data_IF_135190967717
#
_entry.id   IF_135190967717
#
_cell.length_a   1.000
_cell.length_b   1.000
_cell.length_c   1.000
_cell.angle_alpha   90.00
_cell.angle_beta   90.00
_cell.angle_gamma   90.00
#
_symmetry.space_group_name_H-M   'P 1'
#
loop_
_entity.id
_entity.type
_entity.pdbx_description
1 polymer ?
#
# COMPACT_ATOMS: atom_id res chain seq x y z
N UNK A 1 27.68 18.98 2.35
CA UNK A 1 26.58 19.13 1.80
C UNK A 1 25.77 17.54 2.21
N UNK A 2 25.21 17.72 2.91
CA UNK A 2 25.04 16.71 4.67
C UNK A 2 23.89 16.84 5.16
N UNK A 3 22.97 17.13 5.09
CA UNK A 3 21.53 17.16 5.32
C UNK A 3 20.73 16.80 4.44
N UNK A 4 20.44 17.56 3.74
CA UNK A 4 19.52 17.33 2.31
C UNK A 4 19.26 15.73 1.68
N UNK A 5 20.68 15.38 1.61
CA UNK A 5 20.40 13.96 0.88
C UNK A 5 19.70 13.05 1.56
N UNK A 6 20.07 13.01 2.76
CA UNK A 6 19.60 11.69 4.08
C UNK A 6 18.23 11.70 3.76
N UNK A 7 17.42 13.31 3.95
CA UNK A 7 16.34 13.74 3.85
C UNK A 7 15.44 12.55 3.05
N UNK A 8 16.18 13.03 1.66
CA UNK A 8 15.21 12.47 0.01
C UNK A 8 15.24 11.02 0.00
N UNK A 9 16.73 10.61 0.68
CA UNK A 9 16.60 8.85 0.41
C UNK A 9 15.32 8.19 1.42
N UNK A 10 14.86 9.04 2.88
CA UNK A 10 13.70 8.74 3.49
C UNK A 10 12.67 9.01 2.72
N UNK A 11 12.70 9.93 1.84
CA UNK A 11 10.85 10.47 1.19
C UNK A 11 10.77 9.26 0.05
N UNK A 12 11.90 8.78 -0.61
CA UNK A 12 11.53 7.96 -1.72
C UNK A 12 11.35 6.38 -1.03
N UNK A 13 11.78 5.95 -0.19
CA UNK A 13 11.18 4.90 0.79
C UNK A 13 9.49 4.80 0.91
N UNK A 14 9.67 6.01 1.66
CA UNK A 14 8.20 6.64 2.31
C UNK A 14 7.23 6.61 1.12
N UNK A 15 7.30 6.51 0.16
CA UNK A 15 6.71 7.20 -1.51
C UNK A 15 6.34 5.57 -1.33
N UNK A 16 6.61 4.71 -1.75
CA UNK A 16 6.72 3.25 -2.38
C UNK A 16 6.03 2.40 -1.12
N UNK A 17 6.02 3.00 0.36
CA UNK A 17 5.42 3.03 1.26
C UNK A 17 3.82 3.59 0.95
N UNK A 18 3.43 4.67 0.27
CA UNK A 18 2.02 5.27 1.06
C UNK A 18 1.08 4.56 -0.34
N UNK A 19 1.79 3.97 -1.45
CA UNK A 19 0.79 3.12 -2.26
C UNK A 19 -0.50 2.29 -2.15
N UNK A 20 0.11 1.19 -0.99
CA UNK A 20 -0.36 -0.32 -0.94
C UNK A 20 -1.80 0.11 0.17
N UNK A 21 -1.48 0.96 1.16
CA UNK A 21 -2.60 0.58 2.36
C UNK A 21 -2.24 1.91 3.09
N UNK A 22 -1.67 3.10 3.08
CA UNK A 22 -1.20 4.28 3.72
C UNK A 22 -1.89 5.95 3.34
N UNK A 23 -2.73 5.66 1.77
CA UNK A 23 -3.07 6.99 1.88
C UNK A 23 -4.71 6.93 1.95
N UNK A 24 -5.58 7.37 3.37
CA UNK A 24 -6.60 7.94 3.31
C UNK A 24 -8.00 7.13 3.10
N UNK A 25 -8.03 5.75 2.05
CA UNK A 25 -9.39 5.65 1.92
C UNK A 25 -9.71 4.24 2.39
N UNK A 26 -10.73 3.72 2.50
CA UNK A 26 -11.70 2.36 2.66
C UNK A 26 -10.79 1.17 1.68
N UNK A 27 -10.71 -0.18 2.55
CA UNK A 27 -9.67 -1.22 2.06
C UNK A 27 -10.68 -1.94 0.72
N UNK A 28 -9.98 -1.78 -0.79
CA UNK A 28 -10.41 -2.60 -1.81
C UNK A 28 -11.57 -4.11 -1.29
N UNK A 29 -13.17 -3.85 -1.84
CA UNK A 29 -13.75 -4.80 -1.16
C UNK A 29 -13.37 -6.20 -1.68
N UNK A 30 -12.84 -6.56 -3.17
CA UNK A 30 -12.59 -7.73 -4.12
C UNK A 30 -11.26 -7.90 -3.37
N UNK A 31 -10.12 -7.37 -2.75
CA UNK A 31 -8.82 -8.10 -1.75
C UNK A 31 -9.56 -8.21 -0.26
N UNK A 32 -10.66 -7.76 -0.37
CA UNK A 32 -10.88 -8.72 1.36
C UNK A 32 -11.64 -10.14 0.64
N UNK A 33 -12.58 -9.62 0.36
CA UNK A 33 -13.03 -11.28 -0.78
C UNK A 33 -12.31 -12.41 -1.25
N UNK A 34 -11.05 -12.00 -1.43
CA UNK A 34 -10.05 -12.83 -2.12
C UNK A 34 -10.02 -14.28 -0.63
N UNK A 35 -10.61 -14.04 1.01
CA UNK A 35 -10.56 -15.11 1.88
C UNK A 35 -11.40 -15.13 2.50
N UNK A 36 -12.37 -13.99 2.66
CA UNK A 36 -13.62 -13.78 3.27
C UNK A 36 -15.00 -13.55 2.40
N UNK A 37 -16.12 -14.32 3.04
CA UNK A 37 -17.60 -14.37 2.31
C UNK A 37 -18.16 -12.85 2.42
N UNK A 38 -19.08 -12.35 1.36
CA UNK A 38 -19.93 -10.92 1.45
C UNK A 38 -20.88 -11.33 2.42
N UNK A 39 -21.26 -12.28 2.91
CA UNK A 39 -21.78 -12.27 4.25
C UNK A 39 -21.36 -11.49 5.32
N UNK A 40 -19.88 -11.87 5.17
CA UNK A 40 -19.21 -11.38 6.36
C UNK A 40 -18.60 -10.14 6.65
N UNK A 41 -18.84 -9.40 5.65
CA UNK A 41 -18.52 -7.83 5.15
C UNK A 41 -19.39 -7.17 5.44
N UNK A 42 -20.69 -7.66 4.97
CA UNK A 42 -22.32 -6.65 4.97
C UNK A 42 -21.94 -5.48 5.68
N UNK A 43 -22.30 -5.41 6.98
CA UNK A 43 -22.10 -4.74 8.12
C UNK A 43 -20.99 -3.70 8.34
N UNK A 44 -19.70 -4.03 7.20
CA UNK A 44 -18.71 -3.05 7.54
C UNK A 44 -18.71 -2.11 6.37
N UNK A 45 -19.05 -2.48 5.25
CA UNK A 45 -19.27 -1.32 3.88
C UNK A 45 -19.53 -0.20 4.64
N UNK A 46 -18.85 1.37 3.71
CA UNK A 46 -18.69 1.89 3.71
C UNK A 46 -20.02 2.70 2.96
N UNK A 47 -21.25 3.17 3.61
CA UNK A 47 -21.65 4.30 2.91
C UNK A 47 -21.59 4.95 1.70
N UNK A 48 -20.81 5.48 1.89
CA UNK A 48 -19.81 6.37 0.48
C UNK A 48 -19.47 6.18 -0.60
N UNK A 49 -18.27 5.16 -0.53
CA UNK A 49 -17.34 4.57 -1.24
C UNK A 49 -18.12 2.82 -1.52
N UNK A 50 -18.76 2.52 -1.06
CA UNK A 50 -18.86 0.78 -1.17
C UNK A 50 -18.01 0.05 -0.97
N UNK A 51 -16.86 0.74 -0.55
CA UNK A 51 -16.06 -0.29 -0.53
C UNK A 51 -15.49 -0.73 0.96
N UNK A 52 -15.00 -1.79 1.85
CA UNK A 52 -14.79 -1.89 3.33
C UNK A 52 -13.96 -0.97 3.85
N UNK A 53 -15.10 -0.43 5.23
CA UNK A 53 -14.54 1.13 5.74
C UNK A 53 -13.05 0.59 6.60
N UNK A 54 -12.46 1.75 6.25
CA UNK A 54 -11.13 2.25 7.28
C UNK A 54 -11.30 2.95 8.11
N UNK A 55 -10.95 2.75 9.26
CA UNK A 55 -11.36 3.69 10.49
C UNK A 55 -12.62 3.63 10.56
N UNK A 56 -13.75 2.49 10.96
CA UNK A 56 -14.78 2.90 10.91
C UNK A 56 -15.77 4.14 11.54
N UNK A 57 -16.52 4.87 10.88
CA UNK A 57 -17.46 5.66 12.14
C UNK A 57 -18.86 4.98 11.55
N UNK A 58 -19.55 5.43 12.75
CA UNK A 58 -21.01 4.94 12.88
C UNK A 58 -21.87 6.15 12.74
N UNK A 59 -23.36 6.19 11.89
CA UNK A 59 -23.49 7.63 12.12
C UNK A 59 -24.58 7.25 13.09
N UNK A 60 -24.80 8.06 14.31
CA UNK A 60 -26.00 8.33 15.29
C UNK A 60 -26.83 9.35 15.27
N UNK A 61 -26.95 9.45 13.95
CA UNK A 61 -28.39 11.15 14.19
C UNK A 61 -29.46 10.12 14.71
N UNK A 62 -29.99 10.98 15.41
CA UNK A 62 -31.93 10.52 15.96
C UNK A 62 -32.52 10.59 14.45
N UNK A 63 -32.61 11.21 13.28
CA UNK A 63 -33.40 10.59 12.23
C UNK A 63 -32.79 9.11 11.86
N UNK A 64 -32.01 8.79 12.06
CA UNK A 64 -31.98 7.17 12.04
C UNK A 64 -31.54 6.11 12.99
N UNK A 65 -32.47 6.43 13.77
CA UNK A 65 -32.72 5.81 15.19
C UNK A 65 -33.46 4.58 15.20
N UNK A 66 -34.56 4.75 14.05
CA UNK A 66 -35.31 3.61 13.60
C UNK A 66 -34.68 2.68 12.41
N UNK A 67 -33.76 2.85 11.69
CA UNK A 67 -32.91 2.01 10.86
C UNK A 67 -32.49 0.54 11.21
N UNK A 68 -32.79 -0.42 11.09
CA UNK A 68 -32.18 -1.71 11.53
C UNK A 68 -30.82 -1.69 11.13
N UNK A 69 -30.34 -0.74 10.22
CA UNK A 69 -29.07 -1.28 9.21
C UNK A 69 -27.92 -0.57 9.94
N UNK A 70 -26.91 -1.82 9.68
CA UNK A 70 -25.41 -0.71 10.04
C UNK A 70 -25.00 0.58 9.16
N UNK A 71 -24.98 1.61 9.92
CA UNK A 71 -24.56 2.98 9.21
C UNK A 71 -23.06 3.15 9.52
N UNK A 72 -22.35 2.38 8.50
CA UNK A 72 -20.74 2.60 8.67
C UNK A 72 -20.39 3.38 7.18
N UNK A 73 -19.71 4.04 8.08
CA UNK A 73 -18.58 5.18 7.03
C UNK A 73 -17.25 4.75 7.26
N UNK A 74 -16.43 4.95 6.52
CA UNK A 74 -14.95 5.13 6.75
C UNK A 74 -14.42 6.43 7.22
N UNK A 75 -14.06 6.74 8.51
CA UNK A 75 -13.71 8.19 8.81
C UNK A 75 -13.20 8.87 7.30
N UNK A 76 -12.59 8.93 6.80
CA UNK A 76 -11.82 10.07 5.17
C UNK A 76 -12.54 10.30 4.41
N UNK A 77 -13.68 9.28 4.11
CA UNK A 77 -14.52 9.17 3.29
C UNK A 77 -15.54 10.03 4.15
N UNK A 78 -16.01 10.18 5.25
CA UNK A 78 -17.14 11.09 5.75
C UNK A 78 -16.57 12.29 5.89
N UNK A 79 -15.02 12.47 6.24
CA UNK A 79 -14.47 14.10 6.33
C UNK A 79 -14.10 14.77 5.22
N UNK A 80 -14.00 13.80 3.89
CA UNK A 80 -14.49 14.21 2.84
C UNK A 80 -15.84 14.88 1.88
N UNK A 81 -16.78 13.91 2.13
CA UNK A 81 -18.18 13.87 2.50
C UNK A 81 -18.75 15.33 2.74
N UNK A 82 -18.23 15.35 4.20
CA UNK A 82 -19.00 16.54 4.87
C UNK A 82 -17.91 18.00 4.39
N UNK A 83 -16.54 17.77 4.14
CA UNK A 83 -16.37 19.01 3.69
C UNK A 83 -16.83 19.84 2.43
N UNK A 84 -17.59 19.07 1.64
CA UNK A 84 -17.92 18.68 0.26
C UNK A 84 -19.91 19.22 0.18
N UNK A 85 -20.40 18.67 1.34
CA UNK A 85 -21.54 19.04 1.47
C UNK A 85 -21.37 19.39 2.68
N UNK A 86 -21.40 20.59 3.38
CA UNK A 86 -22.35 21.40 4.39
C UNK A 86 -23.36 21.25 4.74
N UNK A 87 -23.91 20.94 6.46
CA UNK A 87 -25.05 20.51 6.55
C UNK A 87 -25.89 19.58 5.81
N UNK A 88 -25.28 18.16 5.76
CA UNK A 88 -25.74 16.95 5.00
C UNK A 88 -25.34 15.63 5.62
N UNK A 89 -25.67 14.55 5.80
CA UNK A 89 -25.58 13.50 6.71
C UNK A 89 -25.47 12.43 5.28
N UNK A 90 -24.09 11.26 5.38
CA UNK A 90 -24.28 10.76 4.17
C UNK A 90 -25.56 9.43 3.78
N UNK A 91 -26.48 9.57 4.64
CA UNK A 91 -27.82 8.81 4.48
C UNK A 91 -28.50 9.65 3.73
N UNK A 92 -29.43 10.56 4.72
CA UNK A 92 -30.37 11.66 4.38
C UNK A 92 -29.74 13.09 4.69
N UNK A 93 -30.40 13.83 3.80
CA UNK A 93 -29.87 15.55 4.10
C UNK A 93 -30.58 16.08 5.14
N UNK A 94 -29.55 16.25 6.28
CA UNK A 94 -29.67 16.88 7.54
C UNK A 94 -28.68 17.58 8.16
N UNK A 95 -28.98 18.63 9.00
CA UNK A 95 -28.19 19.38 9.70
C UNK A 95 -27.18 18.11 11.07
N UNK A 96 -26.22 19.02 11.70
CA UNK A 96 -25.79 18.04 12.26
C UNK A 96 -25.54 17.00 12.40
N UNK A 97 -25.42 16.28 11.38
CA UNK A 97 -24.28 14.64 11.24
C UNK A 97 -23.73 14.47 12.69
N UNK A 98 -24.35 13.30 13.59
CA UNK A 98 -24.09 12.70 14.62
C UNK A 98 -23.12 11.18 14.12
N UNK A 99 -21.99 11.58 14.75
CA UNK A 99 -21.24 10.06 14.72
C UNK A 99 -20.55 9.98 15.26
N UNK A 100 -19.67 8.53 15.68
CA UNK A 100 -18.70 8.36 16.83
C UNK A 100 -17.95 7.05 16.16
N UNK A 101 -16.98 6.58 16.72
CA UNK A 101 -15.93 5.52 16.05
C UNK A 101 -16.52 3.89 16.54
N UNK A 102 -16.53 3.88 15.40
CA UNK A 102 -16.72 2.05 15.86
C UNK A 102 -16.20 1.38 15.98
N UNK A 103 -15.93 1.13 17.43
CA UNK A 103 -15.04 0.02 17.75
C UNK A 103 -15.33 -0.85 17.60
N UNK A 104 -16.28 -1.55 17.51
CA UNK A 104 -16.70 -3.07 17.18
C UNK A 104 -16.46 -3.39 15.65
N UNK A 105 -16.71 -2.53 14.68
CA UNK A 105 -16.70 -2.78 13.22
C UNK A 105 -15.41 -2.77 13.22
N UNK A 106 -14.50 -1.78 13.72
CA UNK A 106 -12.50 -1.70 13.79
C UNK A 106 -12.45 -2.47 14.44
N UNK A 107 -12.49 -3.83 15.68
CA UNK A 107 -11.70 -5.07 15.78
C UNK A 107 -12.63 -5.50 14.75
N UNK A 108 -13.74 -6.24 14.45
CA UNK A 108 -14.11 -6.63 13.23
C UNK A 108 -13.22 -7.02 11.89
N UNK A 109 -12.92 -5.76 11.61
CA UNK A 109 -12.19 -5.35 9.97
C UNK A 109 -10.85 -6.07 10.36
N UNK A 110 -10.26 -5.78 11.84
CA UNK A 110 -8.96 -5.89 11.90
C UNK A 110 -8.56 -7.23 11.97
N UNK A 111 -9.81 -8.70 11.72
CA UNK A 111 -9.35 -9.55 11.74
C UNK A 111 -9.99 -10.50 10.60
N UNK A 112 -10.13 -9.60 10.03
CA UNK A 112 -10.00 -10.03 8.53
C UNK A 112 -9.00 -11.04 7.67
N UNK A 113 -9.22 -11.81 7.24
CA UNK A 113 -8.33 -12.54 6.55
C UNK A 113 -7.65 -11.91 5.04
N UNK A 114 -6.99 -11.75 4.46
CA UNK A 114 -6.72 -11.14 3.38
C UNK A 114 -5.21 -11.30 3.32
N UNK A 115 -4.67 -11.44 1.73
CA UNK A 115 -3.49 -11.76 1.17
C UNK A 115 -2.80 -10.67 1.03
N UNK A 116 -1.53 -10.85 0.84
CA UNK A 116 -0.41 -9.61 0.47
C UNK A 116 -1.36 -8.49 -0.50
N UNK A 117 -1.26 -7.47 -0.20
CA UNK A 117 -1.77 -6.27 -1.10
C UNK A 117 -1.52 -6.28 -2.26
N UNK A 118 -0.21 -6.08 -1.74
CA UNK A 118 0.67 -6.06 -3.32
C UNK A 118 1.14 -7.36 -4.49
N UNK A 119 0.51 -8.88 -3.77
CA UNK A 119 0.17 -9.63 -4.53
C UNK A 119 -1.34 -9.77 -5.72
N UNK A 120 -2.26 -9.20 -4.79
CA UNK A 120 -3.26 -8.71 -5.15
C UNK A 120 -3.31 -8.08 -6.38
N UNK A 121 -2.79 -6.45 -6.00
CA UNK A 121 -2.33 -5.28 -7.70
C UNK A 121 -1.72 -6.34 -8.47
N UNK A 122 -0.40 -7.31 -8.26
CA UNK A 122 0.01 -7.60 -9.52
C UNK A 122 -0.72 -8.44 -10.07
N UNK A 123 -1.81 -9.66 -9.26
CA UNK A 123 -2.41 -10.64 -10.00
C UNK A 123 -3.59 -9.35 -10.90
N UNK A 124 -4.26 -8.60 -10.75
CA UNK A 124 -4.97 -7.91 -11.24
C UNK A 124 -4.14 -7.30 -12.34
N UNK A 125 -3.52 -6.08 -12.03
CA UNK A 125 -2.62 -5.76 -13.64
C UNK A 125 -2.22 -7.08 -14.35
N UNK A 126 -1.99 -8.53 -14.23
CA UNK A 126 -1.69 -9.89 -14.94
C UNK A 126 -3.04 -9.81 -15.64
N UNK A 127 -4.39 -10.02 -15.21
CA UNK A 127 -5.52 -10.34 -15.84
C UNK A 127 -5.32 -9.44 -17.22
N UNK A 128 -5.84 -7.81 -16.37
CA UNK A 128 -5.92 -6.62 -17.87
C UNK A 128 -4.90 -7.44 -18.98
N UNK A 129 -3.54 -7.13 -18.79
CA UNK A 129 -2.88 -7.53 -19.47
C UNK A 129 -2.84 -8.98 -20.42
N UNK A 130 -3.56 -10.42 -19.95
CA UNK A 130 -3.89 -11.28 -20.23
C UNK A 130 -5.28 -11.28 -21.51
N UNK A 131 -6.10 -9.90 -21.03
CA UNK A 131 -7.39 -10.07 -21.70
C UNK A 131 -7.11 -9.10 -22.55
N UNK A 132 -5.59 -8.14 -23.13
CA UNK A 132 -5.56 -7.14 -24.15
C UNK A 132 -4.82 -8.03 -25.17
N UNK A 133 -3.86 -9.09 -24.58
CA UNK A 133 -2.82 -10.02 -25.53
C UNK A 133 -3.63 -11.21 -25.94
N UNK A 134 -4.65 -11.07 -26.31
CA UNK A 134 -4.92 -12.29 -26.88
C UNK A 134 -4.18 -13.28 -28.14
N UNK A 135 -2.94 -12.77 -28.38
CA UNK A 135 -2.23 -12.71 -29.37
C UNK A 135 -1.21 -13.83 -29.62
N UNK A 136 -0.32 -13.45 -28.76
CA UNK A 136 1.50 -14.26 -28.83
C UNK A 136 1.76 -15.36 -27.45
N UNK A 137 1.64 -16.42 -27.83
CA UNK A 137 2.90 -17.78 -27.82
C UNK A 137 2.99 -17.80 -26.01
N UNK A 138 3.06 -19.25 -26.05
CA UNK A 138 3.39 -19.78 -24.51
C UNK A 138 5.00 -19.24 -24.64
N UNK A 139 5.45 -18.25 -23.99
CA UNK A 139 6.79 -18.07 -23.36
C UNK A 139 6.45 -17.81 -22.55
N UNK A 140 7.88 -18.92 -21.50
CA UNK A 140 7.84 -18.99 -20.24
C UNK A 140 7.49 -17.24 -19.42
N UNK A 141 6.37 -17.18 -18.76
CA UNK A 141 6.32 -16.35 -17.29
C UNK A 141 7.56 -15.86 -16.68
N UNK A 142 8.46 -15.38 -16.62
CA UNK A 142 9.84 -15.21 -16.17
C UNK A 142 9.55 -15.35 -14.69
N UNK A 143 9.82 -16.06 -13.99
CA UNK A 143 9.12 -16.47 -12.66
C UNK A 143 8.81 -15.45 -11.59
N UNK A 144 7.88 -15.18 -11.52
CA UNK A 144 7.05 -14.34 -10.95
C UNK A 144 7.28 -14.52 -9.72
N UNK A 145 7.57 -13.36 -8.84
CA UNK A 145 8.09 -13.92 -7.44
C UNK A 145 6.76 -13.58 -7.21
N UNK A 146 6.07 -14.33 -6.29
CA UNK A 146 5.08 -14.31 -5.11
C UNK A 146 4.75 -14.07 -4.20
N UNK A 147 4.20 -13.37 -3.28
CA UNK A 147 4.03 -12.94 -1.75
C UNK A 147 2.97 -14.07 -1.37
N UNK A 148 3.22 -14.89 -0.58
CA UNK A 148 2.58 -15.99 0.13
C UNK A 148 1.68 -15.81 1.69
N UNK A 149 2.25 -14.54 1.76
CA UNK A 149 1.38 -14.15 2.83
C UNK A 149 -0.43 -14.03 3.08
N UNK A 150 -0.79 -14.30 3.82
CA UNK A 150 -2.11 -14.56 4.37
C UNK A 150 -2.14 -14.37 5.78
N UNK A 151 -3.23 -13.15 6.23
CA UNK A 151 -2.75 -12.87 7.79
C UNK A 151 -4.00 -12.28 7.80
N UNK A 152 -4.20 -11.42 8.96
CA UNK A 152 -4.81 -10.21 9.33
C UNK A 152 -4.72 -9.31 9.03
N UNK A 153 -5.99 -8.30 8.75
CA UNK A 153 -5.57 -6.85 8.31
C UNK A 153 -4.86 -5.68 8.97
N UNK A 154 -5.01 -6.41 10.30
CA UNK A 154 -4.19 -5.80 11.31
C UNK A 154 -2.75 -6.16 11.09
N UNK A 155 -1.75 -7.24 10.62
CA UNK A 155 -0.83 -7.27 10.58
C UNK A 155 -0.48 -6.69 9.13
N UNK A 156 -1.14 -6.86 8.08
CA UNK A 156 -0.36 -6.49 6.62
C UNK A 156 0.65 -5.00 6.87
N UNK A 157 0.20 -3.93 7.83
CA UNK A 157 1.67 -3.59 7.85
C UNK A 157 2.92 -3.30 8.08
N UNK A 158 2.81 -4.38 9.09
CA UNK A 158 4.03 -4.72 9.53
C UNK A 158 4.76 -5.81 8.31
N UNK A 159 3.44 -6.89 7.72
CA UNK A 159 4.53 -7.36 6.65
C UNK A 159 4.84 -6.74 5.53
N UNK A 160 4.18 -5.60 5.07
CA UNK A 160 4.62 -4.71 4.07
C UNK A 160 6.23 -4.28 4.13
N UNK A 161 5.97 -3.44 5.80
CA UNK A 161 7.19 -3.05 5.86
C UNK A 161 8.42 -3.96 6.19
N UNK A 162 8.25 -4.90 7.13
CA UNK A 162 9.44 -6.09 7.35
C UNK A 162 9.39 -7.17 6.56
N UNK A 163 9.01 -7.66 5.92
CA UNK A 163 8.24 -8.57 5.46
C UNK A 163 7.78 -9.16 3.51
N UNK A 164 7.44 -8.08 3.30
CA UNK A 164 7.32 -8.45 2.13
C UNK A 164 8.44 -8.70 0.88
N UNK A 165 8.41 -9.78 0.44
CA UNK A 165 9.52 -10.02 -0.55
C UNK A 165 8.52 -9.56 -2.10
N UNK A 166 8.05 -8.73 -2.32
CA UNK A 166 7.58 -7.73 -3.28
C UNK A 166 7.77 -6.28 -2.89
N UNK A 167 8.65 -5.96 -1.66
CA UNK A 167 8.89 -5.05 -2.04
C UNK A 167 10.09 -4.56 -2.61
N UNK A 168 9.82 -3.25 -3.70
CA UNK A 168 11.24 -2.94 -4.13
C UNK A 168 11.80 -1.96 -3.17
N UNK A 169 13.15 -2.54 -3.36
CA UNK A 169 14.68 -1.97 -2.55
C UNK A 169 15.37 -1.76 -4.18
N UNK A 170 16.27 -0.25 -3.53
CA UNK A 170 17.01 -0.32 -4.07
C UNK A 170 18.01 -0.90 -3.65
N UNK A 171 19.20 -0.93 -5.38
CA UNK A 171 20.68 -1.78 -4.87
C UNK A 171 21.15 -0.28 -3.64
N UNK A 172 21.86 -1.29 -2.96
CA UNK A 172 23.31 -1.11 -1.62
C UNK A 172 23.85 -0.30 -2.30
N UNK A 173 24.26 -0.03 -3.29
CA UNK A 173 24.97 0.88 -4.33
C UNK A 173 24.56 1.91 -4.75
N UNK A 174 23.62 2.56 -4.70
CA UNK A 174 23.04 3.28 -5.31
C UNK A 174 23.84 4.72 -4.92
N UNK A 175 24.15 4.89 -3.61
CA UNK A 175 24.91 6.09 -3.95
C UNK A 175 26.36 6.06 -4.35
N UNK A 176 26.83 5.00 -5.04
CA UNK A 176 27.80 4.97 -5.77
C UNK A 176 27.47 5.26 -7.23
N UNK A 177 26.39 4.90 -7.76
CA UNK A 177 25.56 5.46 -9.21
C UNK A 177 24.75 4.12 -9.69
N UNK A 178 25.31 2.87 -8.78
CA UNK A 178 23.38 1.55 -9.20
C UNK A 178 22.62 1.81 -8.79
N UNK A 179 21.59 2.64 -10.35
CA UNK A 179 20.06 2.89 -10.00
C UNK A 179 19.42 2.05 -9.91
N UNK A 180 19.52 0.62 -9.58
CA UNK A 180 18.92 -0.45 -9.92
C UNK A 180 18.10 -0.90 -8.82
N UNK A 181 16.64 -1.00 -9.52
CA UNK A 181 16.01 -1.20 -8.09
C UNK A 181 15.09 -2.46 -8.43
N UNK A 182 14.87 -3.39 -7.72
CA UNK A 182 14.13 -4.94 -7.77
C UNK A 182 13.87 -5.14 -6.64
N UNK A 183 12.79 -6.22 -6.74
CA UNK A 183 12.09 -6.62 -5.26
C UNK A 183 12.88 -7.22 -4.26
N UNK A 184 12.98 -7.38 -3.20
CA UNK A 184 13.81 -7.59 -1.86
C UNK A 184 14.04 -9.29 -2.43
N UNK A 185 13.25 -9.82 -3.15
CA UNK A 185 13.75 -11.41 -2.85
C UNK A 185 14.88 -11.56 -3.67
N UNK A 186 14.94 -10.99 -4.56
CA UNK A 186 16.03 -11.13 -6.23
C UNK A 186 16.94 -9.88 -5.42
N UNK A 187 17.06 -8.91 -4.74
CA UNK A 187 18.39 -8.07 -4.53
C UNK A 187 19.56 -8.92 -4.36
N UNK A 188 19.75 -10.18 -3.52
CA UNK A 188 20.83 -10.75 -3.28
C UNK A 188 21.56 -11.53 -4.80
N UNK A 189 20.69 -11.99 -5.63
CA UNK A 189 21.18 -12.10 -7.09
C UNK A 189 21.88 -10.91 -7.91
N UNK A 190 20.84 -9.63 -7.78
CA UNK A 190 21.46 -8.58 -8.45
C UNK A 190 22.51 -8.21 -7.77
N UNK A 191 22.75 -8.62 -6.53
CA UNK A 191 24.29 -7.96 -6.20
C UNK A 191 25.44 -9.23 -6.23
N UNK A 192 24.94 -10.40 -6.41
CA UNK A 192 26.17 -11.15 -6.58
C UNK A 192 26.50 -10.74 -8.22
N UNK A 193 25.46 -11.42 -9.19
CA UNK A 193 25.93 -11.02 -10.35
C UNK A 193 26.42 -10.05 -10.91
N UNK A 194 26.48 -8.92 -10.42
CA UNK A 194 26.69 -7.39 -10.78
C UNK A 194 28.21 -7.15 -9.38
N UNK A 195 28.81 -7.79 -8.41
CA UNK A 195 29.89 -7.85 -7.94
C UNK A 195 31.17 -6.67 -8.61
N UNK A 196 31.39 -7.36 -10.00
CA UNK A 196 32.40 -6.14 -10.51
C UNK A 196 32.00 -5.09 -10.80
N UNK A 197 30.69 -4.79 -11.56
CA UNK A 197 30.04 -3.39 -11.65
C UNK A 197 30.20 -2.62 -10.24
N UNK A 198 29.66 -3.20 -9.00
CA UNK A 198 29.62 -2.79 -7.92
C UNK A 198 31.14 -2.67 -7.07
N UNK A 199 32.13 -2.91 -7.39
CA UNK A 199 33.03 -2.73 -6.90
C UNK A 199 34.38 -1.84 -7.65
N UNK A 200 34.04 -1.51 -9.32
CA UNK A 200 34.40 -0.46 -10.18
C UNK A 200 33.63 0.83 -9.76
N UNK A 201 32.42 0.31 -9.35
CA UNK A 201 31.82 2.18 -9.00
C UNK A 201 32.29 2.41 -7.79
N UNK A 202 32.63 1.79 -6.20
CA UNK A 202 33.23 1.55 -5.29
C UNK A 202 34.97 2.58 -5.45
N UNK A 203 35.61 1.76 -6.30
CA UNK A 203 36.90 2.43 -7.29
C UNK A 203 37.11 4.02 -7.32
N UNK A 204 36.04 4.18 -8.59
CA UNK A 204 35.72 5.02 -9.30
C UNK A 204 35.38 6.28 -7.90
N UNK A 205 35.04 5.94 -7.54
CA UNK A 205 34.62 6.97 -6.05
C UNK A 205 35.62 7.18 -5.43
N UNK A 206 36.06 6.15 -4.59
CA UNK A 206 37.49 6.31 -4.04
C UNK A 206 38.71 7.21 -4.61
N UNK A 207 38.78 7.22 -6.28
CA UNK A 207 39.56 7.73 -6.78
C UNK A 207 39.54 9.42 -6.88
N UNK A 208 38.40 9.84 -7.60
CA UNK A 208 37.82 10.91 -6.93
C UNK A 208 37.72 11.65 -5.73
N UNK A 209 37.49 10.94 -4.76
CA UNK A 209 37.85 11.47 -3.48
C UNK A 209 39.32 11.72 -3.09
N UNK A 210 40.17 10.88 -3.43
CA UNK A 210 41.85 11.19 -3.78
C UNK A 210 42.10 12.30 -4.21
N UNK A 211 41.51 12.56 -5.83
CA UNK A 211 41.77 13.74 -6.52
C UNK A 211 40.87 15.56 -5.76
N UNK A 212 40.02 14.96 -5.19
CA UNK A 212 39.22 15.95 -4.22
C UNK A 212 40.57 16.17 -3.68
N UNK A 213 40.81 15.53 -2.61
CA UNK A 213 41.64 16.14 -1.36
C UNK A 213 42.53 16.36 -1.84
N UNK A 214 43.50 15.94 -2.75
CA UNK A 214 44.72 16.36 -2.74
C UNK A 214 44.78 17.49 -3.77
N UNK A 215 43.28 18.40 -4.30
CA UNK A 215 43.39 19.48 -4.61
C UNK A 215 43.15 20.91 -3.69
N UNK A 216 42.59 19.98 -2.54
CA UNK A 216 42.86 21.03 -1.03
C UNK A 216 43.65 21.19 -0.37
N UNK A 217 44.86 20.22 -0.44
CA UNK A 217 46.43 19.97 -0.14
C UNK A 217 46.79 20.80 -0.66
#
# INVERSE_FOLDING_TARGET
MSKIEEEKSKEDAKADMKSVLQQQFCFDKNWILQLNQQKDIHDIICLICKQVANNPMEINCTQHENMDESLIVGENCLKQFLSQNPNSCPVEPHDNCLYSQGRLAKRYISELDVICPRQFEQEQEQELQMTTQQGHGEGETPGLVSCDFKGKVKQVNDHLENSCCLQMVKCWFDSFGCNHTCSKSVIHDHLTSNMKLHFDLVVKSFDTLQQTIRLYQ
#
